data_IF_932509370622
#
_entry.id   IF_932509370622
#
_cell.length_a   1.000
_cell.length_b   1.000
_cell.length_c   1.000
_cell.angle_alpha   90.00
_cell.angle_beta   90.00
_cell.angle_gamma   90.00
#
_symmetry.space_group_name_H-M   'P 1'
#
loop_
_entity.id
_entity.type
_entity.pdbx_description
1 polymer ?
#
# COMPACT_ATOMS: atom_id res chain seq x y z
N UNK A 1 -26.22 -34.00 -64.92
CA UNK A 1 -25.39 -33.99 -66.00
C UNK A 1 -24.16 -33.53 -66.09
N UNK A 2 -23.45 -34.38 -66.65
CA UNK A 2 -21.47 -33.82 -67.03
C UNK A 2 -20.52 -32.99 -65.44
N UNK A 3 -20.10 -34.02 -64.86
CA UNK A 3 -18.45 -34.02 -64.96
C UNK A 3 -18.04 -33.00 -66.08
N UNK A 4 -16.79 -32.83 -65.42
CA UNK A 4 -15.38 -32.70 -66.10
C UNK A 4 -14.35 -31.45 -65.91
N UNK A 5 -12.82 -31.96 -65.72
CA UNK A 5 -11.78 -32.00 -65.05
C UNK A 5 -11.33 -30.76 -64.04
N UNK A 6 -10.67 -31.65 -63.11
CA UNK A 6 -9.04 -32.48 -62.90
C UNK A 6 -7.97 -32.28 -64.02
N UNK A 7 -7.29 -31.30 -63.37
CA UNK A 7 -5.57 -31.67 -64.02
C UNK A 7 -5.39 -30.69 -64.73
N UNK A 8 -4.36 -29.86 -63.60
CA UNK A 8 -3.26 -29.30 -63.92
C UNK A 8 -2.48 -29.45 -62.87
N UNK A 9 -1.91 -30.57 -62.49
CA UNK A 9 -1.16 -30.75 -61.57
C UNK A 9 1.02 -30.45 -62.05
N UNK A 10 1.35 -29.38 -60.87
CA UNK A 10 2.91 -29.56 -60.77
C UNK A 10 3.80 -28.87 -61.99
N UNK A 11 4.21 -28.02 -61.76
CA UNK A 11 5.91 -27.68 -62.13
C UNK A 11 5.85 -25.85 -62.29
N UNK A 12 6.40 -25.63 -61.11
CA UNK A 12 7.12 -24.69 -60.68
C UNK A 12 8.01 -24.49 -59.36
N UNK A 13 7.98 -25.68 -58.47
CA UNK A 13 8.95 -25.66 -57.82
C UNK A 13 10.45 -24.86 -57.85
N UNK A 14 10.76 -23.98 -58.06
CA UNK A 14 12.36 -23.16 -57.96
C UNK A 14 12.25 -21.70 -57.93
N UNK A 15 12.90 -21.11 -57.53
CA UNK A 15 13.43 -19.78 -57.07
C UNK A 15 12.24 -18.90 -56.31
N UNK A 16 11.92 -18.89 -55.06
CA UNK A 16 11.86 -17.85 -54.41
C UNK A 16 12.58 -18.63 -52.53
N UNK A 17 13.29 -19.23 -52.69
CA UNK A 17 14.46 -19.88 -51.36
C UNK A 17 15.25 -19.25 -51.24
N UNK A 18 15.73 -17.55 -51.18
CA UNK A 18 16.59 -16.80 -50.64
C UNK A 18 16.28 -15.75 -50.21
N UNK A 19 15.42 -15.32 -49.40
CA UNK A 19 15.26 -14.50 -48.62
C UNK A 19 14.72 -14.57 -46.42
N UNK A 20 15.20 -15.89 -46.10
CA UNK A 20 14.64 -16.30 -44.92
C UNK A 20 15.72 -16.05 -43.87
N UNK A 21 16.47 -15.60 -44.22
CA UNK A 21 18.35 -16.01 -43.35
C UNK A 21 19.02 -14.22 -42.88
N UNK A 22 18.56 -13.38 -42.36
CA UNK A 22 19.05 -12.26 -41.91
C UNK A 22 17.90 -11.19 -41.21
N UNK A 23 18.32 -10.89 -39.69
CA UNK A 23 17.50 -10.01 -38.93
C UNK A 23 17.09 -10.87 -37.92
N UNK A 24 17.80 -12.38 -37.61
CA UNK A 24 16.99 -12.68 -36.27
C UNK A 24 17.84 -12.63 -34.79
N UNK A 25 19.29 -11.90 -35.45
CA UNK A 25 19.89 -11.81 -34.33
C UNK A 25 20.16 -10.57 -33.22
N UNK A 26 19.21 -9.38 -33.71
CA UNK A 26 18.63 -8.39 -33.13
C UNK A 26 18.10 -7.99 -31.99
N UNK A 27 17.05 -9.14 -32.29
CA UNK A 27 15.55 -8.79 -31.34
C UNK A 27 15.47 -9.30 -29.94
N UNK A 28 16.96 -10.56 -29.55
CA UNK A 28 17.04 -10.74 -28.36
C UNK A 28 17.91 -10.05 -27.88
N UNK A 29 17.93 -9.11 -27.73
CA UNK A 29 19.01 -8.24 -26.66
C UNK A 29 18.07 -7.09 -26.38
N UNK A 30 17.01 -6.67 -27.12
CA UNK A 30 15.87 -5.28 -26.46
C UNK A 30 15.46 -6.06 -25.50
N UNK A 31 14.79 -7.26 -25.77
CA UNK A 31 13.41 -7.55 -24.92
C UNK A 31 14.16 -7.98 -23.29
N UNK A 32 15.44 -7.80 -23.59
CA UNK A 32 16.04 -7.93 -21.58
C UNK A 32 16.42 -6.74 -20.73
N UNK A 33 16.23 -5.86 -21.74
CA UNK A 33 16.41 -4.49 -20.97
C UNK A 33 15.03 -3.82 -20.58
N UNK A 34 14.06 -4.75 -21.14
CA UNK A 34 12.66 -3.89 -20.70
C UNK A 34 12.07 -4.93 -19.38
N UNK A 35 12.44 -6.23 -19.03
CA UNK A 35 12.63 -7.25 -18.06
C UNK A 35 13.20 -6.38 -16.89
N UNK A 36 14.23 -5.82 -16.92
CA UNK A 36 14.79 -4.83 -15.86
C UNK A 36 14.24 -3.99 -15.50
N UNK A 37 13.59 -2.92 -16.35
CA UNK A 37 13.04 -1.61 -15.76
C UNK A 37 11.26 -1.88 -14.85
N UNK A 38 11.17 -3.12 -15.17
CA UNK A 38 10.02 -3.23 -14.34
C UNK A 38 10.40 -3.97 -13.13
N UNK A 39 11.68 -4.40 -12.48
CA UNK A 39 11.54 -4.30 -10.99
C UNK A 39 11.68 -3.70 -10.07
N UNK A 40 12.27 -2.95 -10.36
CA UNK A 40 13.03 -1.22 -9.30
C UNK A 40 12.09 -0.72 -9.32
N UNK A 41 10.43 -0.94 -9.40
CA UNK A 41 9.61 -0.24 -7.93
C UNK A 41 9.36 -0.84 -6.98
N UNK A 42 10.20 -0.90 -6.08
CA UNK A 42 10.56 -1.19 -4.92
C UNK A 42 9.91 0.03 -3.95
N UNK A 43 8.62 0.03 -4.25
CA UNK A 43 8.25 1.05 -3.38
C UNK A 43 8.49 0.88 -1.80
N UNK A 44 9.16 1.52 -0.69
CA UNK A 44 8.93 1.69 0.11
C UNK A 44 8.00 1.76 0.69
N UNK A 45 6.99 1.32 0.44
CA UNK A 45 6.04 1.33 1.91
C UNK A 45 6.33 1.74 3.13
N UNK A 46 6.37 2.63 3.43
CA UNK A 46 6.72 2.42 5.04
C UNK A 46 5.83 1.34 5.62
N UNK A 47 6.84 0.58 6.86
CA UNK A 47 6.75 -0.60 7.32
C UNK A 47 5.52 -1.08 8.02
N UNK A 48 4.64 0.21 8.55
CA UNK A 48 3.73 0.23 9.52
C UNK A 48 3.06 -0.78 8.88
N UNK A 49 2.65 -0.93 7.72
CA UNK A 49 1.58 -2.25 7.10
C UNK A 49 2.34 -3.84 7.97
N UNK A 50 3.29 -3.90 8.17
CA UNK A 50 3.64 -5.06 8.87
C UNK A 50 3.78 -5.56 10.36
N UNK A 51 3.23 -4.36 11.07
CA UNK A 51 3.04 -4.59 12.37
C UNK A 51 1.37 -4.87 12.92
N UNK A 52 0.74 -6.15 13.20
CA UNK A 52 0.06 -6.33 13.11
C UNK A 52 -1.33 -5.56 13.58
N UNK A 53 -2.42 -5.06 13.23
CA UNK A 53 -3.66 -4.41 13.88
C UNK A 53 -3.91 -4.93 15.19
N UNK A 54 -4.05 -4.18 16.31
CA UNK A 54 -4.52 -4.39 17.67
C UNK A 54 -5.72 -3.96 17.96
N UNK A 55 -6.12 -3.24 17.16
CA UNK A 55 -7.80 -2.54 16.79
C UNK A 55 -8.02 -2.19 15.88
N UNK A 56 -9.28 -2.40 14.59
CA UNK A 56 -9.92 -1.85 13.65
C UNK A 56 -11.17 -1.43 14.00
N UNK A 57 -11.56 0.23 13.78
CA UNK A 57 -12.43 0.87 14.14
C UNK A 57 -12.94 1.08 12.81
N UNK A 58 -14.19 0.91 12.56
CA UNK A 58 -15.38 1.66 11.36
C UNK A 58 -16.19 2.31 11.39
N UNK A 59 -15.91 3.19 10.91
CA UNK A 59 -16.73 4.48 10.78
C UNK A 59 -17.95 4.32 9.46
N UNK A 60 -18.93 4.09 9.53
CA UNK A 60 -19.67 4.47 8.51
C UNK A 60 -20.89 5.99 9.01
N UNK A 61 -20.19 6.79 8.03
CA UNK A 61 -21.40 8.24 7.89
C UNK A 61 -22.27 8.10 7.25
N UNK A 62 -23.65 8.28 7.50
CA UNK A 62 -24.92 7.80 6.68
C UNK A 62 -25.52 9.04 6.33
N UNK A 63 -24.61 10.18 6.89
CA UNK A 63 -25.26 11.56 6.17
C UNK A 63 -26.22 12.13 6.66
N UNK A 64 -27.27 11.28 6.71
CA UNK A 64 -28.73 11.62 7.43
C UNK A 64 -29.38 10.45 8.56
N UNK A 65 -29.15 11.10 9.85
CA UNK A 65 -29.40 10.55 11.38
C UNK A 65 -28.01 10.05 12.10
N UNK A 66 -27.76 8.22 12.69
CA UNK A 66 -27.08 8.08 13.39
C UNK A 66 -25.75 7.32 12.14
N UNK A 67 -24.57 7.31 12.52
CA UNK A 67 -23.50 7.02 12.02
C UNK A 67 -23.29 5.91 12.76
N UNK A 68 -23.01 4.37 11.94
CA UNK A 68 -22.69 3.08 12.84
C UNK A 68 -21.05 3.27 13.06
N UNK A 69 -20.58 2.55 14.14
CA UNK A 69 -19.40 2.48 14.86
C UNK A 69 -19.42 0.81 15.06
N UNK A 70 -18.35 0.55 14.27
CA UNK A 70 -17.53 -0.54 14.85
C UNK A 70 -16.38 -1.04 15.25
N UNK A 71 -15.95 -1.26 16.07
CA UNK A 71 -14.35 -1.52 17.49
C UNK A 71 -14.34 -3.27 17.00
N UNK A 72 -13.41 -3.51 16.12
CA UNK A 72 -13.19 -5.16 16.21
C UNK A 72 -11.72 -5.21 16.58
N UNK A 73 -11.71 -6.03 17.67
CA UNK A 73 -10.54 -6.60 17.93
C UNK A 73 -10.11 -8.26 17.61
N UNK A 74 -8.79 -8.50 16.79
CA UNK A 74 -8.30 -9.57 16.51
C UNK A 74 -8.06 -10.72 17.59
N UNK A 75 -8.46 -10.42 18.93
CA UNK A 75 -8.06 -11.26 20.14
C UNK A 75 -9.69 -10.85 20.74
N UNK A 76 -10.21 -12.29 21.86
CA UNK A 76 -10.92 -12.14 22.81
C UNK A 76 -10.91 -11.22 24.08
N UNK A 77 -11.60 -10.25 24.23
CA UNK A 77 -11.83 -9.21 25.26
C UNK A 77 -12.43 -9.86 26.21
N UNK A 78 -12.70 -9.18 27.35
CA UNK A 78 -13.79 -9.43 28.22
C UNK A 78 -15.11 -8.39 28.30
N UNK A 79 -16.08 -8.34 28.35
CA UNK A 79 -17.11 -7.61 28.21
C UNK A 79 -16.72 -6.14 29.46
N UNK A 80 -16.75 -6.52 30.66
CA UNK A 80 -15.79 -4.96 31.07
C UNK A 80 -14.51 -4.39 30.80
N UNK A 81 -13.78 -5.08 29.83
CA UNK A 81 -12.65 -4.35 29.39
C UNK A 81 -13.37 -3.92 27.77
N UNK A 82 -14.05 -4.33 27.25
CA UNK A 82 -14.76 -3.78 25.99
C UNK A 82 -15.75 -2.63 26.42
N UNK A 83 -16.27 -2.30 26.79
CA UNK A 83 -17.40 -1.77 27.86
C UNK A 83 -16.67 -0.27 28.46
N UNK A 84 -15.29 -0.11 29.15
CA UNK A 84 -14.58 0.29 29.36
C UNK A 84 -13.86 1.44 28.41
N UNK A 85 -13.88 0.60 26.88
CA UNK A 85 -13.05 1.35 26.08
C UNK A 85 -14.26 2.31 25.51
N UNK A 86 -15.28 1.73 25.36
CA UNK A 86 -16.13 2.11 24.64
C UNK A 86 -16.83 3.36 25.87
N UNK A 87 -16.73 3.37 27.03
CA UNK A 87 -16.93 4.48 28.16
C UNK A 87 -15.77 5.55 27.85
N UNK A 88 -14.79 5.35 27.38
CA UNK A 88 -13.80 6.14 27.51
C UNK A 88 -13.74 6.79 26.30
N UNK A 89 -13.84 6.14 24.88
CA UNK A 89 -14.14 6.86 23.56
C UNK A 89 -15.46 7.75 23.74
N UNK A 90 -16.64 7.69 24.37
CA UNK A 90 -17.28 8.38 24.71
C UNK A 90 -17.01 9.75 25.74
N UNK A 91 -16.10 9.55 26.42
CA UNK A 91 -15.13 10.54 27.53
C UNK A 91 -14.96 11.45 26.47
N UNK A 92 -13.57 11.23 25.44
CA UNK A 92 -13.05 11.55 24.33
C UNK A 92 -13.53 12.84 23.68
N UNK A 93 -14.68 11.67 23.06
CA UNK A 93 -15.31 12.67 21.84
C UNK A 93 -16.44 13.29 22.27
N UNK A 94 -17.31 13.31 23.31
CA UNK A 94 -18.38 13.68 23.99
C UNK A 94 -19.96 12.97 23.07
N UNK A 95 -19.40 11.88 22.56
CA UNK A 95 -20.40 10.93 21.95
C UNK A 95 -21.47 10.64 22.45
N UNK A 96 -22.87 11.09 22.09
CA UNK A 96 -24.33 10.30 22.87
C UNK A 96 -24.05 8.90 21.59
N UNK A 97 -24.15 7.47 22.70
CA UNK A 97 -24.18 6.78 21.52
C UNK A 97 -25.38 6.01 22.53
N UNK A 98 -25.93 5.12 21.48
CA UNK A 98 -26.84 4.15 21.73
C UNK A 98 -26.46 2.93 21.25
N UNK A 99 -27.31 1.81 21.72
CA UNK A 99 -27.60 0.63 20.36
C UNK A 99 -26.14 -0.19 20.28
N UNK A 100 -25.90 0.04 22.17
CA UNK A 100 -24.52 -0.88 22.41
C UNK A 100 -24.26 -2.20 22.40
N UNK A 101 -24.19 -2.82 21.10
CA UNK A 101 -23.90 -4.40 21.39
C UNK A 101 -22.55 -5.20 21.46
N UNK A 102 -22.17 -5.58 21.88
CA UNK A 102 -21.30 -6.67 22.55
C UNK A 102 -20.81 -7.98 22.26
N UNK A 103 -19.88 -8.08 21.07
CA UNK A 103 -19.96 -9.73 20.50
C UNK A 103 -18.62 -10.60 20.67
N UNK A 104 -18.29 -11.99 20.74
CA UNK A 104 -17.08 -12.50 21.12
C UNK A 104 -17.59 -13.57 20.13
N UNK A 105 -16.60 -13.78 19.23
CA UNK A 105 -16.86 -14.99 18.73
C UNK A 105 -14.91 -15.93 19.13
N UNK A 106 -15.44 -17.45 20.03
CA UNK A 106 -13.97 -17.72 20.05
C UNK A 106 -13.23 -18.29 18.27
N UNK A 107 -11.80 -18.46 18.45
CA UNK A 107 -11.52 -19.11 17.29
C UNK A 107 -12.12 -20.37 17.30
N UNK A 108 -11.86 -20.80 15.67
CA UNK A 108 -12.61 -21.80 15.60
C UNK A 108 -11.57 -23.09 15.22
N UNK A 109 -10.13 -22.67 15.20
CA UNK A 109 -9.49 -23.70 14.96
C UNK A 109 -8.28 -23.83 16.09
N UNK A 110 -7.56 -25.10 16.41
CA UNK A 110 -6.51 -25.06 16.95
C UNK A 110 -5.24 -23.99 17.21
N UNK A 111 -5.16 -22.65 17.83
CA UNK A 111 -3.83 -22.16 17.45
C UNK A 111 -4.86 -20.37 16.46
N UNK A 112 -6.00 -20.51 16.41
CA UNK A 112 -7.09 -19.47 15.98
C UNK A 112 -6.93 -18.36 17.12
N UNK A 113 -7.10 -17.02 17.30
CA UNK A 113 -7.26 -15.89 18.10
C UNK A 113 -8.76 -15.92 17.85
N UNK A 114 -9.31 -15.88 19.07
CA UNK A 114 -11.14 -15.25 18.38
C UNK A 114 -10.58 -13.44 18.56
N UNK A 115 -12.51 -13.59 18.61
CA UNK A 115 -12.83 -11.90 18.30
C UNK A 115 -13.63 -11.11 18.88
N UNK A 116 -13.23 -10.07 19.33
CA UNK A 116 -14.23 -9.48 19.99
C UNK A 116 -14.60 -7.70 19.42
N UNK A 117 -15.86 -8.16 19.07
CA UNK A 117 -16.41 -6.73 17.94
C UNK A 117 -17.55 -6.27 19.28
N UNK A 118 -17.81 -4.57 18.87
CA UNK A 118 -18.26 -3.62 19.47
C UNK A 118 -19.30 -2.67 18.65
N UNK A 119 -20.37 -2.95 18.15
CA UNK A 119 -21.14 -2.50 17.62
C UNK A 119 -22.11 -1.21 18.13
N UNK A 120 -21.96 -0.01 18.23
CA UNK A 120 -23.34 0.90 18.34
C UNK A 120 -23.12 2.15 17.17
N UNK A 121 -24.08 3.18 17.49
CA UNK A 121 -24.83 4.32 16.62
C UNK A 121 -24.56 5.45 17.48
N UNK A 122 -24.56 6.57 16.92
CA UNK A 122 -24.34 7.91 17.55
C UNK A 122 -24.58 8.82 16.20
N UNK A 123 -25.11 9.96 16.84
CA UNK A 123 -25.80 11.09 15.78
C UNK A 123 -24.82 11.64 14.92
N UNK A 124 -23.27 11.81 15.34
CA UNK A 124 -22.60 12.16 14.65
C UNK A 124 -20.82 12.40 14.86
N UNK A 125 -20.47 10.96 14.18
CA UNK A 125 -19.74 10.77 14.60
C UNK A 125 -18.43 11.42 13.44
N UNK A 126 -18.80 11.53 12.29
CA UNK A 126 -18.34 12.60 11.39
C UNK A 126 -18.80 13.55 11.21
N UNK A 127 -17.85 14.76 11.16
CA UNK A 127 -18.31 16.09 11.19
C UNK A 127 -17.80 16.67 9.11
N UNK A 128 -19.06 16.40 8.84
CA UNK A 128 -19.03 16.22 7.39
C UNK A 128 -19.22 17.59 6.88
N UNK A 129 -19.65 18.70 7.18
CA UNK A 129 -19.80 20.16 6.91
C UNK A 129 -18.34 20.57 7.16
N UNK A 130 -17.18 20.16 7.84
CA UNK A 130 -15.96 20.51 8.17
C UNK A 130 -14.85 19.66 7.28
N UNK A 131 -15.13 18.79 6.92
CA UNK A 131 -14.39 17.58 5.81
C UNK A 131 -13.44 16.93 7.06
N UNK A 132 -13.89 17.26 8.05
CA UNK A 132 -12.66 16.69 9.56
C UNK A 132 -12.80 15.37 9.56
N UNK A 133 -12.22 14.33 9.90
CA UNK A 133 -12.36 13.05 10.60
C UNK A 133 -11.18 13.11 11.99
N UNK A 134 -11.92 12.84 12.78
CA UNK A 134 -11.40 12.77 14.16
C UNK A 134 -10.40 11.51 14.16
N UNK A 135 -8.97 12.25 14.96
CA UNK A 135 -8.22 10.87 15.18
C UNK A 135 -7.93 11.08 16.71
N UNK A 136 -7.39 12.11 17.39
CA UNK A 136 -6.94 12.73 18.79
C UNK A 136 -7.67 11.35 19.66
N UNK A 137 -8.69 11.59 19.69
CA UNK A 137 -9.98 10.73 20.58
C UNK A 137 -9.68 9.10 20.53
N UNK A 138 -9.39 8.65 19.37
CA UNK A 138 -9.10 6.97 19.00
C UNK A 138 -7.44 6.78 19.78
N UNK A 139 -6.64 7.41 19.41
CA UNK A 139 -5.36 7.70 20.00
C UNK A 139 -5.03 7.65 21.30
N UNK A 140 -6.04 8.18 22.01
CA UNK A 140 -5.73 8.29 23.74
C UNK A 140 -6.94 7.24 23.90
N UNK A 141 -8.25 7.10 23.98
CA UNK A 141 -8.68 5.90 23.99
C UNK A 141 -7.85 4.06 23.89
N UNK A 142 -7.37 4.09 22.95
CA UNK A 142 -6.64 2.86 22.56
C UNK A 142 -5.11 2.89 22.59
N UNK A 143 -4.73 3.99 23.37
CA UNK A 143 -3.00 4.03 23.57
C UNK A 143 -2.05 2.66 24.04
N UNK A 144 -3.06 1.79 25.02
CA UNK A 144 -2.60 0.60 24.95
C UNK A 144 -2.05 -0.23 24.00
N UNK A 145 -2.40 -0.03 22.80
CA UNK A 145 -2.25 -1.10 21.74
C UNK A 145 -1.63 -0.65 20.89
N UNK A 146 -0.32 -1.21 19.91
CA UNK A 146 0.54 -0.93 19.48
C UNK A 146 0.38 -0.37 18.11
N UNK A 147 -1.26 -0.80 17.58
CA UNK A 147 -1.27 -0.21 16.01
C UNK A 147 -2.72 0.15 16.10
N UNK A 148 -3.50 0.97 15.35
CA UNK A 148 -4.61 1.13 15.25
C UNK A 148 -5.35 1.89 13.73
N UNK A 149 -5.71 0.63 13.60
CA UNK A 149 -6.78 1.53 12.12
C UNK A 149 -7.95 1.96 11.92
N UNK A 150 -8.21 2.78 11.86
CA UNK A 150 -9.19 3.76 11.61
C UNK A 150 -9.89 3.69 10.43
N UNK A 151 -10.87 3.51 9.70
CA UNK A 151 -11.56 3.14 8.37
C UNK A 151 -12.69 4.33 8.44
N UNK A 152 -13.09 5.02 8.05
CA UNK A 152 -13.95 5.92 7.38
C UNK A 152 -14.71 5.34 6.52
N UNK A 153 -16.25 5.39 5.98
CA UNK A 153 -16.76 5.39 5.11
C UNK A 153 -17.85 6.62 4.92
N UNK A 154 -17.95 7.22 4.06
CA UNK A 154 -18.57 8.71 3.87
C UNK A 154 -19.04 8.65 2.60
N UNK A 155 -20.32 9.74 2.93
CA UNK A 155 -21.01 10.50 1.48
C UNK A 155 -20.31 10.30 0.84
N UNK A 156 -20.37 10.40 -1.32
CA UNK A 156 -20.02 11.01 -2.05
C UNK A 156 -19.41 12.28 -2.26
N UNK A 157 -19.69 13.87 -1.64
CA UNK A 157 -20.39 14.65 -1.78
C UNK A 157 -18.92 15.03 -0.35
N UNK A 158 -18.42 14.40 0.53
CA UNK A 158 -17.57 14.77 1.05
C UNK A 158 -16.43 15.08 1.13
N UNK A 159 -16.25 16.28 0.80
CA UNK A 159 -14.65 16.84 1.07
C UNK A 159 -13.89 17.12 1.98
N UNK A 160 -12.57 16.28 1.91
CA UNK A 160 -11.55 15.77 2.82
C UNK A 160 -10.67 17.08 3.14
N UNK A 161 -10.63 17.52 4.70
CA UNK A 161 -9.51 18.51 4.77
C UNK A 161 -8.85 18.05 6.05
N UNK A 162 -8.82 17.37 6.31
CA UNK A 162 -8.29 16.46 7.61
C UNK A 162 -6.52 16.28 7.47
N UNK A 163 -6.10 15.43 8.49
CA UNK A 163 -4.69 15.17 8.84
C UNK A 163 -4.42 14.60 7.89
N UNK A 164 -3.45 14.27 6.89
CA UNK A 164 -2.68 13.11 6.24
C UNK A 164 -1.51 12.60 6.42
N UNK A 165 -1.01 12.80 7.43
CA UNK A 165 0.12 12.32 7.88
C UNK A 165 0.67 13.50 8.95
N UNK A 166 1.06 12.22 9.91
CA UNK A 166 1.61 12.77 11.28
C UNK A 166 2.81 12.43 12.07
N UNK A 167 4.16 12.79 12.15
CA UNK A 167 4.97 12.03 13.39
C UNK A 167 5.52 12.20 14.41
N UNK A 168 5.42 12.41 15.50
CA UNK A 168 6.03 12.60 16.49
C UNK A 168 6.77 11.67 17.81
N UNK A 169 7.20 11.92 18.62
CA UNK A 169 7.39 11.06 19.50
C UNK A 169 6.75 9.84 20.51
N UNK A 170 5.24 10.13 20.42
CA UNK A 170 4.55 9.59 20.86
C UNK A 170 4.01 8.96 19.45
N UNK A 171 3.46 8.65 18.45
CA UNK A 171 2.91 8.11 17.66
C UNK A 171 3.33 8.79 15.76
N UNK A 172 2.92 8.33 14.93
CA UNK A 172 3.21 7.75 13.91
C UNK A 172 1.78 7.47 12.84
N UNK A 173 1.21 8.88 12.21
CA UNK A 173 -0.21 8.50 11.80
C UNK A 173 0.16 8.46 9.85
N UNK A 174 -0.43 7.81 9.34
CA UNK A 174 -0.72 7.99 8.04
C UNK A 174 -1.93 7.66 7.08
N UNK A 175 -2.46 8.45 6.43
CA UNK A 175 -3.66 8.15 5.25
C UNK A 175 -3.74 7.42 4.51
N UNK A 176 -4.41 6.72 4.19
CA UNK A 176 -4.52 5.93 2.96
C UNK A 176 -6.21 6.47 2.33
N UNK A 177 -6.02 7.25 1.29
CA UNK A 177 -7.34 7.84 0.59
C UNK A 177 -7.89 6.60 0.11
N UNK A 178 -8.85 6.07 -0.86
CA UNK A 178 -10.24 5.83 -1.53
C UNK A 178 -10.80 6.58 -1.93
N UNK A 179 -11.70 6.47 -2.96
CA UNK A 179 -13.22 6.87 -3.51
C UNK A 179 -13.80 8.12 -2.30
N UNK A 180 -14.79 6.78 -1.62
CA UNK A 180 -15.18 7.19 -0.33
C UNK A 180 -14.84 6.49 1.07
N UNK A 181 -13.53 6.69 1.02
CA UNK A 181 -13.29 5.49 2.22
C UNK A 181 -11.58 6.37 2.48
N UNK A 182 -11.34 6.56 3.84
CA UNK A 182 -10.32 7.48 4.58
C UNK A 182 -9.70 6.32 5.66
N UNK A 183 -8.76 5.64 5.07
CA UNK A 183 -8.08 4.86 6.27
C UNK A 183 -6.88 5.60 7.25
N UNK A 184 -7.57 5.38 8.49
CA UNK A 184 -5.69 5.63 8.93
C UNK A 184 -4.78 4.72 9.64
N UNK A 185 -3.90 4.60 9.36
CA UNK A 185 -2.80 3.88 10.09
C UNK A 185 -2.13 4.51 10.95
N UNK A 186 -2.35 4.19 12.28
CA UNK A 186 -1.62 4.65 13.70
C UNK A 186 -0.79 4.22 14.16
N UNK A 187 0.35 4.16 14.51
CA UNK A 187 1.35 3.44 15.59
C UNK A 187 1.57 3.93 16.62
N UNK A 188 1.34 3.40 17.84
CA UNK A 188 2.08 4.28 18.67
C UNK A 188 3.32 3.32 19.08
N UNK A 189 4.32 4.64 19.41
CA UNK A 189 5.54 4.59 19.84
C UNK A 189 5.79 4.29 21.00
N UNK A 190 5.32 5.32 21.99
CA UNK A 190 5.01 5.79 23.36
C UNK A 190 3.92 5.79 23.71
N UNK A 191 3.10 5.52 25.29
CA UNK A 191 1.76 5.62 25.66
C UNK A 191 2.13 6.32 27.09
N UNK A 192 3.35 6.64 27.40
CA UNK A 192 3.18 8.09 28.28
C UNK A 192 2.92 9.57 28.52
N UNK A 193 2.09 9.52 27.09
CA UNK A 193 1.17 10.80 26.95
C UNK A 193 -0.08 11.11 27.16
N UNK A 194 -0.49 11.92 28.11
CA UNK A 194 -1.57 12.52 27.90
C UNK A 194 -2.04 13.43 27.36
N UNK A 195 -1.90 14.21 26.58
CA UNK A 195 -2.46 15.25 25.33
C UNK A 195 -1.04 14.99 24.13
N UNK A 196 -1.47 14.82 23.18
CA UNK A 196 -0.93 14.22 21.57
C UNK A 196 -0.56 15.80 21.21
N UNK A 197 -1.85 16.60 21.06
CA UNK A 197 -1.85 17.95 20.15
C UNK A 197 -1.88 17.15 18.48
N UNK A 198 -2.65 17.26 18.08
CA UNK A 198 -2.78 16.49 17.41
C UNK A 198 -3.32 18.10 16.04
N UNK A 199 -2.84 18.14 15.09
CA UNK A 199 -3.55 19.17 14.21
C UNK A 199 -4.62 18.88 13.75
N UNK A 200 -5.78 18.79 13.49
CA UNK A 200 -7.03 18.38 13.16
C UNK A 200 -6.63 19.01 11.67
N UNK A 201 -6.19 20.10 11.06
CA UNK A 201 -5.98 19.98 10.08
C UNK A 201 -4.71 19.57 9.53
N UNK A 202 -3.84 19.29 8.54
CA UNK A 202 -3.03 19.30 7.78
C UNK A 202 -2.36 20.82 7.96
N UNK A 203 -1.05 20.50 9.11
CA UNK A 203 0.23 21.55 8.85
C UNK A 203 0.53 22.46 7.55
N UNK A 204 0.62 23.38 7.30
CA UNK A 204 1.57 24.12 6.37
C UNK A 204 2.40 23.60 6.49
N UNK A 205 3.20 23.89 7.29
CA UNK A 205 4.77 23.46 7.57
C UNK A 205 4.78 21.69 7.78
N UNK A 206 5.89 21.25 7.48
CA UNK A 206 5.94 19.78 7.64
C UNK A 206 6.27 19.93 9.33
N UNK A 207 6.52 18.91 10.00
CA UNK A 207 6.95 18.85 11.31
C UNK A 207 8.41 18.18 11.10
N UNK A 208 9.35 18.79 11.68
CA UNK A 208 10.58 18.95 11.56
C UNK A 208 11.37 17.60 11.58
N UNK A 209 11.24 16.52 12.19
CA UNK A 209 11.61 14.85 12.03
C UNK A 209 11.29 14.69 10.83
N UNK A 210 10.56 14.27 9.80
CA UNK A 210 9.99 13.67 8.44
C UNK A 210 11.28 14.20 7.37
N UNK A 211 11.66 15.49 7.38
CA UNK A 211 12.73 16.06 6.43
C UNK A 211 13.60 15.05 6.73
N UNK A 212 14.61 14.66 7.85
CA UNK A 212 15.86 14.07 8.04
C UNK A 212 15.36 12.29 7.79
N UNK A 213 14.26 12.11 7.81
CA UNK A 213 14.16 10.45 7.46
C UNK A 213 14.05 10.71 5.81
N UNK A 214 13.05 11.80 4.77
CA UNK A 214 13.30 11.49 3.86
C UNK A 214 14.69 12.07 3.34
N UNK A 215 15.20 13.25 3.61
CA UNK A 215 16.38 13.24 2.96
C UNK A 215 17.64 12.02 2.98
N UNK A 216 17.68 11.23 4.07
CA UNK A 216 18.30 10.15 4.25
C UNK A 216 17.94 8.71 3.22
N UNK A 217 17.22 8.47 3.48
CA UNK A 217 16.24 7.61 1.80
C UNK A 217 16.48 8.33 0.81
N UNK A 218 16.73 9.14 0.20
CA UNK A 218 16.85 10.42 -0.99
C UNK A 218 18.61 9.95 -1.11
N UNK A 219 19.37 10.16 -0.24
CA UNK A 219 20.97 10.25 -0.32
C UNK A 219 21.43 8.84 -0.33
N UNK A 220 20.28 7.29 0.08
CA UNK A 220 21.42 6.26 -0.22
C UNK A 220 20.26 6.14 -1.80
N UNK A 221 19.07 5.82 -1.74
CA UNK A 221 18.69 6.15 -3.37
C UNK A 221 19.64 6.36 -4.26
N UNK A 222 20.13 7.21 -4.57
CA UNK A 222 21.16 7.87 -5.39
C UNK A 222 22.57 7.09 -5.86
N UNK A 223 23.03 6.81 -4.22
CA UNK A 223 24.14 5.60 -4.16
C UNK A 223 23.59 4.07 -4.80
N UNK A 224 22.69 3.72 -4.40
CA UNK A 224 22.06 2.70 -5.56
C UNK A 224 22.00 2.68 -7.34
N UNK A 225 21.09 3.95 -6.98
CA UNK A 225 21.31 3.89 -8.78
C UNK A 225 22.87 3.91 -9.28
N UNK A 226 23.58 4.81 -9.11
CA UNK A 226 25.22 4.85 -9.26
C UNK A 226 25.61 3.36 -9.52
N UNK A 227 25.49 2.43 -8.06
CA UNK A 227 25.74 1.15 -8.31
C UNK A 227 25.30 0.39 -9.53
N UNK A 228 23.87 0.16 -9.83
CA UNK A 228 23.48 0.10 -10.88
C UNK A 228 23.86 0.16 -12.51
N UNK A 229 24.34 1.36 -12.37
CA UNK A 229 24.66 2.37 -13.84
C UNK A 229 26.00 1.84 -13.93
N UNK A 230 26.36 1.73 -12.89
CA UNK A 230 28.24 1.10 -12.97
C UNK A 230 28.24 -0.37 -13.43
N UNK A 231 27.62 -1.14 -12.66
CA UNK A 231 26.93 -2.63 -12.57
C UNK A 231 27.08 -2.60 -14.40
N UNK A 232 25.81 -1.98 -14.71
CA UNK A 232 25.57 -2.17 -16.44
C UNK A 232 26.36 -1.79 -16.94
N UNK A 233 27.15 -0.81 -17.06
CA UNK A 233 28.31 -0.85 -17.88
C UNK A 233 29.52 -1.53 -17.71
N UNK A 234 30.42 -2.21 -16.49
CA UNK A 234 30.74 -3.37 -16.82
C UNK A 234 30.34 -4.32 -17.67
N UNK A 235 29.27 -4.97 -17.73
CA UNK A 235 28.53 -6.22 -18.15
C UNK A 235 29.09 -5.70 -19.50
N UNK A 236 27.76 -4.84 -20.43
CA UNK A 236 28.22 -4.23 -21.40
C UNK A 236 29.69 -4.30 -21.93
N UNK A 237 30.80 -3.45 -20.95
CA UNK A 237 31.72 -3.46 -21.68
C UNK A 237 32.44 -4.65 -21.60
N UNK A 238 32.54 -5.85 -20.86
CA UNK A 238 32.83 -7.21 -20.61
C UNK A 238 32.51 -8.10 -22.22
N UNK A 239 31.02 -7.94 -22.38
CA UNK A 239 30.61 -8.29 -23.42
C UNK A 239 31.14 -8.18 -24.90
N UNK A 240 31.29 -6.93 -25.22
CA UNK A 240 31.92 -5.97 -26.41
C UNK A 240 32.86 -6.87 -26.30
N UNK A 241 34.34 -6.95 -25.60
CA UNK A 241 35.74 -7.22 -25.77
C UNK A 241 35.52 -9.10 -25.72
N UNK A 242 34.72 -9.82 -25.27
CA UNK A 242 34.98 -10.58 -25.37
C UNK A 242 34.26 -11.27 -27.13
N UNK A 243 33.23 -10.51 -27.36
CA UNK A 243 32.73 -10.55 -29.24
C UNK A 243 33.92 -10.12 -30.02
N UNK A 244 34.45 -8.66 -29.60
CA UNK A 244 35.58 -8.32 -30.43
C UNK A 244 36.83 -9.45 -30.43
N UNK A 245 36.73 -9.93 -29.19
CA UNK A 245 38.02 -10.72 -29.58
C UNK A 245 38.02 -12.39 -29.79
N UNK A 246 36.55 -12.91 -29.43
CA UNK A 246 36.14 -13.95 -31.10
C UNK A 246 36.63 -13.57 -32.04
N UNK A 247 35.80 -13.19 -32.56
CA UNK A 247 36.15 -12.11 -33.92
C UNK A 247 37.31 -12.05 -34.50
N UNK A 248 38.27 -11.64 -34.19
CA UNK A 248 39.94 -11.67 -34.01
C UNK A 248 40.41 -13.04 -34.63
N UNK A 249 40.00 -14.09 -33.52
CA UNK A 249 40.54 -15.01 -33.65
C UNK A 249 40.11 -15.92 -34.60
N UNK A 250 38.83 -15.37 -34.70
CA UNK A 250 38.15 -16.40 -36.24
C UNK A 250 38.58 -15.54 -37.55
N UNK A 251 38.74 -14.30 -37.69
CA UNK A 251 39.61 -14.09 -39.16
C UNK A 251 41.11 -14.64 -39.31
N UNK A 252 41.87 -15.24 -38.38
CA UNK A 252 43.11 -15.99 -38.54
C UNK A 252 43.05 -17.64 -38.83
N UNK A 253 42.15 -17.43 -38.68
CA UNK A 253 41.80 -19.16 -39.43
C UNK A 253 41.58 -19.39 -40.68
N UNK A 254 41.51 -18.08 -41.45
CA UNK A 254 40.88 -18.12 -42.95
C UNK A 254 42.02 -17.74 -43.78
N UNK A 255 43.63 -17.11 -43.02
CA UNK A 255 44.97 -17.17 -43.76
C UNK A 255 45.06 -18.73 -43.74
#
# INVERSE_FOLDING_TARGET
MRNSRKDEKKISDSVNFRRAFGNKCTYIGILSILLLFRGLSLAQVSNVDAIPTGVLISIQATGLGKDIVSITYPKVLSESEARADVDNLVKETHWTVSDVQISTRPGEAKGESGITSIDFTTPSAVQLNSGGLLVEPFVKTFKRLTRIDILYIVPPDFSFVGLKWFENKFVKIALQRGTNTYRYSILIKDQSFDKLGLPFLQPDTPYEPAKKLERKQYQNSRKIYLLIVAIAFVAGTATYLATSWLMKRASMRFE
#
